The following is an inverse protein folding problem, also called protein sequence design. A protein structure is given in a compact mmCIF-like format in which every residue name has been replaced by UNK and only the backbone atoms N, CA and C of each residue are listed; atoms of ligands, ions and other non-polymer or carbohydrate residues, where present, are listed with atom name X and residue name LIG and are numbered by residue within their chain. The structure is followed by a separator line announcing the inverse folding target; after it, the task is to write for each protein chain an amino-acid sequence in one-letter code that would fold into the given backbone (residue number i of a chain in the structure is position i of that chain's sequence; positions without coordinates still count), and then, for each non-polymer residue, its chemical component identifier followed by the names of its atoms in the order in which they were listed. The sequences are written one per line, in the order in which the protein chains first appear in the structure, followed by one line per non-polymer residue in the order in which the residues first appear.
data_IF_066883965888
#
_entry.id   IF_066883965888
#
_cell.length_a   1.000
_cell.length_b   1.000
_cell.length_c   1.000
_cell.angle_alpha   90.00
_cell.angle_beta   90.00
_cell.angle_gamma   90.00
#
_symmetry.space_group_name_H-M   'P 1'
#
loop_
_entity.id
_entity.type
_entity.pdbx_description
1 polymer ?
#
# COMPACT_ATOMS: atom_id res chain seq x y z
N UNK A 1 -4.92 27.45 3.32
CA UNK A 1 -5.68 27.24 5.28
C UNK A 1 -5.40 25.50 4.93
N UNK A 2 -4.66 25.10 5.62
CA UNK A 2 -3.83 23.69 4.46
C UNK A 2 -3.84 22.55 4.88
N UNK A 3 -5.07 22.12 4.32
CA UNK A 3 -5.40 20.70 5.02
C UNK A 3 -4.64 19.67 5.38
N UNK A 4 -3.67 19.20 5.06
CA UNK A 4 -2.73 18.41 5.48
C UNK A 4 -1.48 18.86 6.71
N UNK A 5 -2.40 18.56 7.99
CA UNK A 5 -1.64 18.15 9.32
C UNK A 5 -1.11 17.20 9.34
N UNK A 6 0.30 17.05 9.09
CA UNK A 6 1.34 15.98 9.70
C UNK A 6 0.54 15.49 11.24
N UNK A 7 0.40 14.25 10.76
CA UNK A 7 -0.28 13.41 12.24
C UNK A 7 1.20 13.50 13.37
N UNK A 8 0.94 13.99 14.23
CA UNK A 8 2.05 13.67 15.64
C UNK A 8 1.48 12.63 16.61
N UNK A 9 2.67 11.43 17.06
CA UNK A 9 2.92 11.11 18.16
C UNK A 9 3.56 11.91 19.15
N UNK A 10 3.41 12.07 20.32
CA UNK A 10 3.98 12.71 21.16
C UNK A 10 4.28 11.56 22.37
N UNK A 11 5.74 10.94 22.40
CA UNK A 11 6.08 9.92 23.14
C UNK A 11 6.32 11.35 25.02
N UNK A 12 5.98 10.22 25.27
CA UNK A 12 5.69 11.04 27.33
C UNK A 12 5.97 10.37 28.10
N UNK A 13 7.50 10.55 29.05
CA UNK A 13 8.29 9.93 29.91
C UNK A 13 7.91 10.57 31.37
N UNK A 14 7.58 10.02 32.54
CA UNK A 14 7.47 10.69 33.62
C UNK A 14 7.61 10.62 34.83
N UNK A 15 8.18 11.00 35.93
CA UNK A 15 8.28 10.59 37.60
C UNK A 15 7.07 10.48 37.94
N UNK A 16 7.18 9.14 38.92
CA UNK A 16 5.91 9.17 39.86
C UNK A 16 5.08 10.06 40.54
N UNK A 17 3.96 10.21 40.14
CA UNK A 17 3.13 11.64 40.81
C UNK A 17 3.34 13.02 39.88
N UNK A 18 3.81 12.95 39.03
CA UNK A 18 3.93 13.90 37.88
C UNK A 18 2.31 14.51 37.47
N UNK A 19 2.11 15.85 37.50
CA UNK A 19 0.60 16.45 37.60
C UNK A 19 0.92 16.10 35.76
N UNK A 20 -1.00 16.30 35.59
CA UNK A 20 -1.05 16.15 34.25
C UNK A 20 -1.15 17.95 33.28
N UNK A 21 -1.41 18.65 34.32
CA UNK A 21 -0.68 20.00 34.02
C UNK A 21 0.51 20.37 33.63
N UNK A 22 1.48 19.86 34.59
CA UNK A 22 2.97 19.57 33.89
C UNK A 22 3.41 18.84 32.59
N UNK A 23 2.59 17.88 32.73
CA UNK A 23 2.47 17.13 30.96
C UNK A 23 2.10 17.72 29.93
N UNK A 24 0.81 18.49 30.46
CA UNK A 24 0.83 19.23 29.18
C UNK A 24 1.16 20.81 28.85
N UNK A 25 1.48 21.31 29.89
CA UNK A 25 2.31 22.59 29.58
C UNK A 25 3.89 21.96 28.60
N UNK A 26 4.28 20.94 29.49
CA UNK A 26 5.51 20.51 28.85
C UNK A 26 5.39 20.25 26.71
N UNK A 27 4.45 19.36 26.79
CA UNK A 27 3.74 18.98 25.26
C UNK A 27 3.46 20.12 24.94
N UNK A 28 2.92 21.05 25.23
CA UNK A 28 1.98 22.48 24.13
C UNK A 28 3.52 23.50 24.16
N UNK A 29 3.85 23.31 25.07
CA UNK A 29 5.40 24.28 24.87
C UNK A 29 6.26 23.78 23.81
N UNK A 30 6.50 22.23 23.75
CA UNK A 30 7.27 21.41 22.85
C UNK A 30 6.66 21.78 21.25
N UNK A 31 5.58 21.88 20.93
CA UNK A 31 4.84 21.89 19.96
C UNK A 31 4.81 23.55 19.39
N UNK A 32 4.22 24.39 20.60
CA UNK A 32 4.58 25.72 20.02
C UNK A 32 6.09 26.35 19.93
N UNK A 33 6.95 25.69 20.23
CA UNK A 33 8.10 25.81 20.25
C UNK A 33 8.73 25.14 18.46
N UNK A 34 8.45 24.64 17.91
CA UNK A 34 8.57 23.82 16.86
C UNK A 34 7.89 24.14 15.73
N UNK A 35 6.47 25.25 16.02
CA UNK A 35 5.81 25.85 14.63
C UNK A 35 4.50 24.29 14.96
N UNK A 36 4.37 22.91 15.72
CA UNK A 36 3.44 22.40 15.40
C UNK A 36 2.26 23.00 16.40
N UNK A 37 1.29 22.46 14.81
CA UNK A 37 -0.18 22.98 15.80
C UNK A 37 -0.71 21.63 16.35
N UNK A 38 -1.29 22.02 17.73
CA UNK A 38 -1.68 21.15 18.80
C UNK A 38 -2.47 20.39 17.99
N UNK A 39 -3.73 20.34 17.53
CA UNK A 39 -4.35 19.56 16.60
C UNK A 39 -4.43 18.27 15.73
N UNK A 40 -2.44 18.62 15.48
CA UNK A 40 -2.42 17.55 14.84
C UNK A 40 -1.83 16.53 15.55
N UNK A 41 -1.97 16.45 17.10
CA UNK A 41 -1.19 15.13 17.84
C UNK A 41 -2.28 14.57 17.68
N UNK A 42 -1.93 13.10 17.54
CA UNK A 42 -3.20 12.47 17.22
C UNK A 42 -2.97 10.91 17.59
N UNK A 43 -1.83 11.01 18.84
CA UNK A 43 -1.74 9.92 20.04
C UNK A 43 -0.81 10.80 21.17
N UNK A 44 -0.53 10.28 22.38
CA UNK A 44 0.35 10.01 23.29
C UNK A 44 0.73 8.83 23.59
N UNK A 45 2.42 8.73 23.65
CA UNK A 45 2.95 7.47 23.90
C UNK A 45 3.75 7.32 24.83
N UNK A 46 3.87 6.07 25.65
CA UNK A 46 4.72 5.90 26.79
C UNK A 46 5.19 3.91 27.05
N UNK A 47 5.73 3.90 27.93
CA UNK A 47 5.79 2.25 28.26
C UNK A 47 5.50 2.18 28.87
N UNK A 48 5.17 0.55 28.75
CA UNK A 48 3.91 -0.26 30.09
C UNK A 48 3.89 0.37 31.39
N UNK A 49 5.19 0.61 31.78
CA UNK A 49 5.11 0.37 33.13
C UNK A 49 4.70 2.08 33.62
N UNK A 50 4.54 2.90 32.68
CA UNK A 50 3.81 4.22 33.08
C UNK A 50 2.56 4.85 32.35
N UNK A 51 2.29 3.27 31.88
CA UNK A 51 0.59 3.69 31.16
C UNK A 51 -0.53 4.23 32.02
N UNK A 52 -0.42 3.85 33.55
CA UNK A 52 -0.81 3.85 34.63
C UNK A 52 -0.75 5.15 35.27
N UNK A 53 -0.17 6.06 35.06
CA UNK A 53 0.97 7.33 35.63
C UNK A 53 -0.66 8.07 35.41
N UNK A 54 -1.51 9.04 36.78
CA UNK A 54 -2.01 9.80 35.99
C UNK A 54 -2.24 11.34 35.18
N UNK A 55 -0.93 11.80 36.01
CA UNK A 55 -0.01 12.53 35.30
C UNK A 55 -0.14 12.23 33.17
N UNK A 56 -0.02 10.86 32.99
CA UNK A 56 0.03 10.93 31.59
C UNK A 56 -1.29 10.51 30.98
N UNK A 57 -1.88 9.49 31.96
CA UNK A 57 -3.43 9.32 31.07
C UNK A 57 -4.37 10.46 31.22
N UNK A 58 -4.03 11.38 32.19
CA UNK A 58 -4.81 12.63 32.28
C UNK A 58 -4.61 13.59 31.15
N UNK A 59 -3.41 13.34 30.89
CA UNK A 59 -2.60 14.27 29.70
C UNK A 59 -3.67 13.92 28.33
N UNK A 60 -3.11 12.59 28.13
CA UNK A 60 -4.09 11.99 26.88
C UNK A 60 -5.54 12.53 26.66
N UNK A 61 -6.41 12.36 28.15
CA UNK A 61 -7.46 12.37 27.96
C UNK A 61 -7.74 14.14 27.50
N UNK A 62 -6.86 14.91 28.23
CA UNK A 62 -6.70 16.72 28.41
C UNK A 62 -6.57 17.02 26.72
N UNK A 63 -5.88 16.19 26.13
CA UNK A 63 -5.47 16.52 24.44
C UNK A 63 -6.82 15.87 23.59
N UNK A 64 -7.39 14.83 24.30
CA UNK A 64 -8.58 14.04 23.50
C UNK A 64 -8.43 13.21 22.50
N UNK A 65 -6.93 12.45 22.95
CA UNK A 65 -6.06 11.09 21.83
C UNK A 65 -6.08 10.02 22.97
N UNK A 66 -5.94 9.35 22.40
CA UNK A 66 -5.59 7.67 22.83
C UNK A 66 -3.90 7.47 23.42
N UNK A 67 -3.80 7.17 24.99
CA UNK A 67 -2.58 7.20 25.35
C UNK A 67 -2.11 5.62 24.53
N UNK A 68 -1.05 5.38 23.41
CA UNK A 68 -0.40 4.10 23.93
C UNK A 68 0.51 4.13 24.28
N UNK A 69 0.51 2.54 24.23
CA UNK A 69 1.36 1.81 25.80
C UNK A 69 2.69 0.72 24.80
N UNK A 70 3.64 1.21 24.98
CA UNK A 70 4.43 0.14 24.43
C UNK A 70 5.29 -1.02 25.65
N UNK A 71 5.51 -2.54 25.50
CA UNK A 71 6.51 -3.10 26.16
C UNK A 71 7.75 -2.30 26.17
N UNK A 72 8.68 -2.63 27.11
CA UNK A 72 10.25 -2.07 27.21
C UNK A 72 10.84 -2.47 26.61
N UNK A 73 10.70 -4.51 25.68
CA UNK A 73 11.74 -4.92 25.00
C UNK A 73 11.40 -3.88 23.84
N UNK A 74 10.28 -3.45 23.19
CA UNK A 74 9.83 -3.08 22.01
C UNK A 74 10.45 -1.66 21.79
N UNK A 75 10.22 -1.01 22.81
CA UNK A 75 11.45 0.27 22.86
C UNK A 75 12.72 0.18 23.54
N UNK A 76 13.12 -1.11 23.73
CA UNK A 76 14.79 -1.04 24.01
C UNK A 76 15.53 -1.64 22.24
N UNK A 77 14.76 -1.99 21.22
CA UNK A 77 14.89 -2.36 20.14
C UNK A 77 14.92 -0.62 19.21
N UNK A 78 14.17 0.16 19.89
CA UNK A 78 14.37 1.93 19.12
C UNK A 78 15.34 2.33 19.06
N UNK A 79 16.17 2.69 17.90
CA UNK A 79 17.54 3.75 17.53
C UNK A 79 17.12 4.62 17.99
N UNK A 80 17.48 6.01 18.94
CA UNK A 80 16.88 7.17 19.90
C UNK A 80 17.92 8.05 19.41
N UNK A 81 18.38 9.13 19.53
CA UNK A 81 19.32 10.17 19.42
C UNK A 81 20.03 10.55 20.53
N UNK A 82 19.36 10.45 21.72
CA UNK A 82 19.54 11.21 22.80
C UNK A 82 19.14 9.83 23.76
N UNK A 83 20.08 8.60 23.82
CA UNK A 83 19.93 7.87 24.79
C UNK A 83 20.10 8.10 26.57
N UNK A 84 19.11 7.47 27.26
CA UNK A 84 19.58 7.69 28.86
C UNK A 84 20.11 6.46 29.60
N UNK A 85 21.04 6.33 30.49
CA UNK A 85 21.31 5.31 31.61
C UNK A 85 20.12 5.32 32.64
N UNK A 86 19.79 6.27 32.72
CA UNK A 86 18.42 6.68 34.05
C UNK A 86 17.04 6.25 33.16
N UNK A 87 16.73 5.99 31.78
CA UNK A 87 15.48 5.44 31.63
C UNK A 87 15.79 3.81 31.63
N UNK A 88 17.19 3.39 30.99
CA UNK A 88 17.14 2.14 31.22
C UNK A 88 17.36 1.13 32.21
N UNK A 89 17.79 1.42 33.37
CA UNK A 89 18.12 1.59 34.64
C UNK A 89 16.21 1.54 34.99
N UNK A 90 15.39 2.29 34.37
CA UNK A 90 13.92 2.96 35.24
C UNK A 90 12.74 2.46 34.49
N UNK A 91 13.39 1.88 33.46
CA UNK A 91 12.15 1.54 32.37
C UNK A 91 12.55 0.36 31.08
N UNK A 92 13.73 0.00 31.72
CA UNK A 92 14.31 -1.07 30.46
C UNK A 92 14.41 0.11 28.49
N UNK A 93 14.42 1.13 28.76
CA UNK A 93 14.36 1.55 27.34
C UNK A 93 15.43 2.32 27.22
N UNK A 94 16.31 2.73 25.74
CA UNK A 94 17.36 3.97 25.72
C UNK A 94 16.62 5.57 26.35
N UNK A 95 15.21 5.22 25.94
CA UNK A 95 14.55 7.17 26.17
C UNK A 95 13.17 6.98 26.10
N UNK A 96 12.59 6.85 27.34
CA UNK A 96 10.82 6.40 27.05
C UNK A 96 10.07 7.61 26.01
N UNK A 97 10.58 8.78 26.22
CA UNK A 97 9.85 9.90 25.17
C UNK A 97 10.41 9.56 23.58
N UNK A 98 11.63 9.55 23.42
CA UNK A 98 11.90 8.99 21.45
C UNK A 98 11.94 8.02 21.52
N UNK A 99 11.87 6.84 22.21
CA UNK A 99 11.29 5.45 21.66
C UNK A 99 9.95 5.63 21.43
N UNK A 100 9.25 5.92 22.93
CA UNK A 100 7.53 5.61 22.38
C UNK A 100 7.05 6.63 21.42
N UNK A 101 8.21 7.77 21.13
CA UNK A 101 7.24 8.45 20.09
C UNK A 101 7.57 7.71 18.52
N UNK A 102 8.83 7.52 18.86
CA UNK A 102 9.51 6.42 17.78
C UNK A 102 8.78 5.18 17.29
N UNK A 103 8.06 4.47 18.42
CA UNK A 103 7.88 3.14 18.21
C UNK A 103 6.71 2.76 17.18
N UNK A 104 5.71 4.04 16.66
CA UNK A 104 5.14 3.26 15.64
C UNK A 104 5.88 3.55 14.04
N UNK A 105 7.12 3.67 14.29
CA UNK A 105 7.94 3.67 12.38
C UNK A 105 7.80 5.42 12.05
N UNK A 106 7.75 6.28 13.44
CA UNK A 106 7.73 7.85 12.90
C UNK A 106 8.72 8.60 12.79
N UNK A 107 8.96 9.46 11.86
CA UNK A 107 10.31 10.74 11.58
C UNK A 107 10.59 11.67 12.98
N UNK A 108 11.26 11.72 14.26
CA UNK A 108 11.38 12.71 14.89
C UNK A 108 11.20 13.71 14.15
N UNK A 109 10.65 14.63 14.77
CA UNK A 109 10.39 16.34 14.56
C UNK A 109 10.87 17.11 16.03
N UNK A 110 11.17 16.87 16.99
CA UNK A 110 11.32 17.58 18.33
C UNK A 110 12.15 16.38 18.91
N UNK A 111 13.58 15.99 19.22
CA UNK A 111 13.88 15.37 20.40
C UNK A 111 13.86 15.71 21.94
N UNK A 112 13.96 14.74 22.26
CA UNK A 112 13.51 14.80 23.89
C UNK A 112 13.61 16.40 24.92
N UNK A 113 12.42 16.86 24.73
CA UNK A 113 12.26 18.18 26.02
C UNK A 113 11.76 17.26 27.47
N UNK A 114 12.74 18.35 28.42
CA UNK A 114 12.48 17.84 29.89
C UNK A 114 12.17 19.13 30.68
N UNK A 115 10.63 18.64 31.52
CA UNK A 115 10.20 19.77 32.71
C UNK A 115 11.05 19.06 33.42
N UNK A 116 10.47 19.58 34.86
CA UNK A 116 10.75 18.93 36.36
C UNK A 116 10.94 17.74 36.53
N UNK A 117 9.78 16.75 36.33
CA UNK A 117 9.02 15.77 36.53
C UNK A 117 8.92 14.95 35.17
N UNK A 118 8.57 15.56 34.08
CA UNK A 118 8.55 14.76 32.70
C UNK A 118 9.38 14.88 31.39
N UNK A 119 9.18 14.34 31.02
CA UNK A 119 9.67 14.57 29.15
C UNK A 119 9.24 14.13 28.39
N UNK A 120 8.92 14.69 27.19
CA UNK A 120 8.33 14.66 25.93
C UNK A 120 9.35 14.60 24.48
N UNK A 121 9.09 13.51 23.65
CA UNK A 121 9.64 14.24 22.00
C UNK A 121 8.32 13.83 21.34
N UNK A 122 8.27 14.71 20.27
CA UNK A 122 7.53 14.78 18.89
C UNK A 122 7.92 13.62 17.58
N UNK A 123 7.62 13.03 16.92
CA UNK A 123 7.52 12.05 15.63
C UNK A 123 6.19 12.62 15.17
N UNK A 124 6.52 12.30 13.52
CA UNK A 124 4.84 11.54 13.09
C UNK A 124 4.68 10.27 12.86
N UNK A 125 3.40 10.84 13.20
CA UNK A 125 3.01 8.85 12.99
C UNK A 125 2.69 8.56 12.11
N UNK A 126 3.74 7.19 11.75
CA UNK A 126 4.12 6.04 10.98
C UNK A 126 4.41 6.47 10.08
N UNK A 127 5.98 6.76 9.21
CA UNK A 127 6.33 6.63 8.09
C UNK A 127 6.43 4.94 8.03
N UNK A 128 5.09 4.81 7.86
CA UNK A 128 5.10 3.07 7.15
C UNK A 128 5.55 2.97 5.76
N UNK A 129 6.82 1.84 5.43
CA UNK A 129 7.66 1.32 5.15
C UNK A 129 6.52 1.09 3.38
N UNK A 130 7.07 2.19 2.97
CA UNK A 130 6.34 1.86 1.51
C UNK A 130 7.56 1.05 0.65
N UNK A 131 8.50 0.62 0.94
CA UNK A 131 9.29 -0.25 0.54
C UNK A 131 8.55 -2.38 0.84
N UNK A 132 7.97 -2.22 1.99
CA UNK A 132 7.54 -3.35 2.07
C UNK A 132 6.72 -3.88 1.35
N UNK A 133 7.37 -5.42 0.65
CA UNK A 133 6.61 -5.69 -0.52
C UNK A 133 5.57 -7.27 -0.39
N UNK A 134 4.67 -7.70 -0.59
CA UNK A 134 4.63 -9.48 -0.49
C UNK A 134 5.41 -10.36 -0.54
N UNK A 135 6.32 -10.64 -1.38
CA UNK A 135 7.27 -11.26 -1.71
C UNK A 135 8.32 -11.35 -0.50
N UNK A 136 8.64 -10.79 0.10
CA UNK A 136 8.96 -10.98 1.88
C UNK A 136 8.25 -11.03 2.90
N UNK A 137 7.03 -11.72 2.71
CA UNK A 137 6.70 -12.67 3.55
C UNK A 137 6.88 -14.02 3.41
N UNK A 138 7.43 -14.17 1.82
CA UNK A 138 7.99 -15.94 1.65
C UNK A 138 9.20 -15.67 1.29
N UNK A 139 9.89 -14.89 1.43
CA UNK A 139 11.74 -15.12 1.14
C UNK A 139 12.21 -15.70 2.50
N UNK A 140 12.23 -15.99 3.23
CA UNK A 140 13.03 -16.89 4.57
C UNK A 140 12.33 -18.34 4.59
N UNK A 141 11.44 -18.54 4.11
CA UNK A 141 10.48 -19.84 4.27
C UNK A 141 10.53 -20.83 3.19
N UNK A 142 10.94 -20.08 1.99
CA UNK A 142 10.90 -20.98 0.34
C UNK A 142 9.68 -21.70 -0.11
N UNK A 143 9.62 -22.41 -1.46
CA UNK A 143 7.99 -22.74 -1.64
C UNK A 143 7.49 -23.71 -0.39
N UNK A 144 7.52 -23.54 1.00
CA UNK A 144 6.90 -24.27 1.98
C UNK A 144 5.57 -24.01 2.16
N UNK A 145 5.39 -22.40 1.70
CA UNK A 145 4.36 -21.73 2.42
C UNK A 145 3.27 -21.80 1.37
N UNK A 146 1.97 -22.23 1.58
CA UNK A 146 0.91 -21.13 0.81
C UNK A 146 1.28 -19.84 0.38
N UNK A 147 1.48 -19.82 -0.45
CA UNK A 147 1.68 -17.84 -0.73
C UNK A 147 0.08 -17.29 -1.06
N UNK A 148 -0.43 -16.61 -0.18
CA UNK A 148 -1.62 -15.43 -0.57
C UNK A 148 -0.80 -13.90 -0.06
N UNK A 149 0.13 -14.02 0.54
CA UNK A 149 0.41 -12.51 0.29
C UNK A 149 1.10 -12.00 -1.09
N UNK A 150 0.91 -12.69 -2.10
CA UNK A 150 1.34 -12.02 -3.61
C UNK A 150 -0.04 -12.64 -4.74
N UNK A 151 -0.39 -11.76 -5.06
CA UNK A 151 -1.55 -11.76 -5.72
C UNK A 151 -1.00 -11.84 -7.27
N UNK A 152 -0.54 -13.16 -7.30
CA UNK A 152 -0.13 -14.09 -8.64
C UNK A 152 -1.53 -15.03 -8.93
N UNK A 153 -1.81 -15.21 -10.05
CA UNK A 153 -2.50 -15.99 -10.22
C UNK A 153 -1.64 -17.69 -10.03
N UNK A 154 -2.55 -18.63 -9.47
CA UNK A 154 -2.30 -19.95 -9.73
C UNK A 154 -1.83 -20.33 -11.09
N UNK A 155 -1.15 -21.18 -11.01
CA UNK A 155 -1.52 -22.51 -12.38
C UNK A 155 -0.75 -21.58 -13.74
N UNK A 156 0.55 -20.43 -13.37
CA UNK A 156 1.19 -19.46 -14.70
C UNK A 156 2.30 -19.48 -14.34
N UNK A 157 2.78 -19.13 -15.53
CA UNK A 157 2.48 -18.90 -16.52
C UNK A 157 2.03 -20.34 -17.58
N UNK A 158 0.88 -20.39 -18.40
CA UNK A 158 0.48 -21.30 -19.12
C UNK A 158 1.54 -21.65 -19.85
N UNK A 159 1.59 -22.96 -20.57
CA UNK A 159 2.05 -23.69 -21.32
C UNK A 159 2.21 -22.70 -22.69
N UNK A 160 1.56 -22.72 -23.29
CA UNK A 160 1.72 -22.15 -24.31
C UNK A 160 2.36 -20.47 -24.44
N UNK A 161 2.25 -20.24 -23.03
CA UNK A 161 3.08 -18.35 -22.68
C UNK A 161 4.71 -18.88 -22.74
N UNK A 162 4.91 -19.62 -21.74
CA UNK A 162 6.10 -19.95 -21.71
C UNK A 162 6.60 -21.13 -22.95
N UNK A 163 6.25 -21.63 -23.66
CA UNK A 163 6.92 -21.79 -25.30
C UNK A 163 6.87 -20.73 -26.31
N UNK A 164 5.92 -19.87 -26.33
CA UNK A 164 5.98 -18.36 -26.90
C UNK A 164 7.54 -17.75 -26.54
N UNK A 165 7.81 -17.74 -25.03
CA UNK A 165 8.96 -16.82 -24.25
C UNK A 165 9.93 -17.40 -24.42
N UNK A 166 10.16 -18.72 -24.43
CA UNK A 166 11.35 -19.78 -24.65
C UNK A 166 12.05 -19.67 -26.56
N UNK A 167 10.70 -19.90 -27.10
CA UNK A 167 11.01 -19.63 -28.72
C UNK A 167 11.93 -18.47 -28.99
N UNK A 168 11.56 -17.16 -27.96
CA UNK A 168 12.50 -16.20 -28.09
C UNK A 168 13.80 -15.88 -27.43
N UNK A 169 14.18 -16.65 -27.04
CA UNK A 169 15.47 -16.87 -26.58
C UNK A 169 16.86 -17.02 -27.47
N UNK A 170 16.54 -17.39 -29.00
CA UNK A 170 17.33 -17.65 -30.31
C UNK A 170 18.06 -16.50 -30.83
N UNK A 171 16.83 -15.20 -30.25
CA UNK A 171 16.68 -14.04 -30.79
C UNK A 171 17.27 -13.20 -30.21
N UNK A 172 18.17 -13.96 -28.64
CA UNK A 172 18.37 -12.83 -27.75
C UNK A 172 19.88 -11.96 -28.15
N UNK A 173 20.39 -12.31 -29.44
CA UNK A 173 21.84 -11.49 -29.44
C UNK A 173 21.39 -10.27 -30.11
N UNK A 174 20.25 -9.72 -30.15
CA UNK A 174 19.47 -8.51 -31.52
C UNK A 174 18.98 -7.60 -30.27
N UNK A 175 19.08 -6.39 -30.60
CA UNK A 175 18.38 -5.03 -29.22
C UNK A 175 16.79 -5.32 -29.86
N UNK A 176 16.01 -5.40 -28.18
CA UNK A 176 14.94 -5.39 -28.99
C UNK A 176 13.84 -4.16 -29.54
N UNK A 177 12.73 -4.74 -30.10
CA UNK A 177 12.22 -4.24 -31.08
C UNK A 177 10.64 -4.19 -30.55
N UNK A 178 10.45 -2.85 -30.12
CA UNK A 178 9.09 -2.96 -29.29
C UNK A 178 7.98 -2.47 -30.50
N UNK A 179 8.21 -2.67 -31.19
CA UNK A 179 7.09 -1.89 -32.50
C UNK A 179 5.61 -2.55 -32.74
N UNK A 180 6.09 -4.19 -32.38
CA UNK A 180 5.23 -5.25 -32.88
C UNK A 180 4.30 -4.96 -31.82
N UNK A 181 4.52 -5.47 -30.45
CA UNK A 181 3.90 -5.56 -29.14
C UNK A 181 3.17 -4.42 -28.85
N UNK A 182 4.11 -2.98 -29.09
CA UNK A 182 2.85 -1.67 -28.81
C UNK A 182 1.68 -1.50 -30.03
N UNK A 183 2.10 -1.62 -31.27
CA UNK A 183 0.77 -1.81 -32.14
C UNK A 183 -0.29 -3.19 -31.47
N UNK A 184 0.70 -4.08 -31.03
CA UNK A 184 -0.83 -5.16 -30.51
C UNK A 184 -1.84 -4.75 -29.06
N UNK A 185 -0.57 -4.08 -28.32
CA UNK A 185 -1.57 -2.86 -27.01
C UNK A 185 -2.07 -2.31 -27.25
N UNK A 186 -1.64 -1.34 -28.63
CA UNK A 186 -2.56 -0.78 -29.15
C UNK A 186 -4.26 -0.52 -29.49
N UNK A 187 -4.11 -1.87 -30.57
CA UNK A 187 -5.18 -2.62 -31.10
C UNK A 187 -6.02 -3.23 -30.23
N UNK A 188 -5.71 -3.85 -28.30
CA UNK A 188 -6.11 -4.47 -27.65
C UNK A 188 -7.37 -3.31 -26.93
N UNK A 189 -6.85 -2.11 -27.25
CA UNK A 189 -7.72 -1.18 -26.19
C UNK A 189 -8.30 0.15 -26.96
N UNK A 190 -8.43 -0.02 -28.79
CA UNK A 190 -8.93 0.90 -29.29
C UNK A 190 -8.16 1.92 -29.45
N UNK A 191 -7.02 1.79 -29.03
CA UNK A 191 -5.74 3.33 -29.65
C UNK A 191 -5.05 3.42 -30.59
N UNK A 192 -4.83 4.51 -30.69
CA UNK A 192 -3.82 4.91 -31.66
C UNK A 192 -2.13 4.47 -31.52
N UNK A 193 -1.07 3.95 -31.89
CA UNK A 193 -0.26 3.66 -30.80
C UNK A 193 0.63 4.61 -30.27
N UNK A 194 0.79 6.15 -30.92
CA UNK A 194 1.32 6.83 -30.06
C UNK A 194 0.88 7.15 -28.69
N UNK A 195 -0.43 6.46 -28.09
CA UNK A 195 -0.98 6.48 -27.09
C UNK A 195 -0.66 5.55 -25.85
N UNK A 196 0.72 4.59 -26.57
CA UNK A 196 0.60 3.56 -26.04
C UNK A 196 2.11 3.53 -25.39
N UNK A 197 2.51 3.27 -24.27
CA UNK A 197 4.35 2.51 -23.79
C UNK A 197 4.48 1.77 -23.24
N UNK A 198 5.45 1.12 -23.40
CA UNK A 198 6.04 -0.43 -23.12
C UNK A 198 6.38 -0.58 -21.85
N UNK A 199 6.63 -0.87 -20.47
CA UNK A 199 7.57 -0.80 -19.25
C UNK A 199 7.64 -1.59 -18.76
N UNK A 200 8.86 -1.94 -17.97
CA UNK A 200 9.39 -3.36 -17.21
C UNK A 200 8.85 -3.54 -16.14
N UNK A 201 7.77 -3.36 -16.28
CA UNK A 201 6.02 -3.59 -15.24
C UNK A 201 5.56 -2.22 -14.96
N UNK A 202 4.79 -2.05 -14.18
CA UNK A 202 3.90 -1.14 -13.63
C UNK A 202 5.29 0.16 -12.51
N UNK A 203 6.08 -0.71 -11.79
CA UNK A 203 6.90 0.01 -11.07
C UNK A 203 7.97 1.08 -11.99
N UNK A 204 8.28 0.71 -13.03
CA UNK A 204 9.08 1.71 -13.99
C UNK A 204 8.00 2.78 -14.25
N UNK A 205 6.95 2.46 -14.57
CA UNK A 205 5.73 3.45 -15.10
C UNK A 205 5.85 4.80 -14.21
N UNK A 206 5.77 3.97 -12.40
CA UNK A 206 5.84 4.77 -11.82
C UNK A 206 7.05 5.72 -11.24
N UNK A 207 8.20 5.39 -11.68
CA UNK A 207 9.20 5.93 -11.64
C UNK A 207 9.40 7.11 -12.45
N UNK A 208 9.11 6.62 -13.93
CA UNK A 208 8.86 7.70 -15.11
C UNK A 208 8.10 8.72 -14.83
N UNK A 209 6.65 8.05 -14.43
CA UNK A 209 5.85 9.02 -13.87
C UNK A 209 6.24 10.70 -13.33
N UNK A 210 6.59 10.22 -11.88
CA UNK A 210 7.27 10.82 -10.97
C UNK A 210 8.37 11.42 -11.28
N UNK A 211 9.09 11.41 -12.26
CA UNK A 211 10.60 12.03 -12.73
C UNK A 211 10.28 12.72 -14.24
N UNK A 212 9.40 12.39 -15.06
CA UNK A 212 9.10 13.02 -16.11
C UNK A 212 8.44 14.29 -16.42
N UNK A 213 7.03 13.96 -15.62
CA UNK A 213 5.38 14.61 -15.84
C UNK A 213 5.94 16.13 -14.50
N UNK A 214 6.73 16.24 -13.76
CA UNK A 214 6.64 17.29 -12.98
C UNK A 214 4.94 17.09 -12.16
N UNK A 215 5.56 17.69 -10.64
CA UNK A 215 4.08 17.73 -10.36
C UNK A 215 4.56 18.93 -8.52
N UNK A 216 4.03 20.05 -8.44
CA UNK A 216 4.17 20.68 -7.29
C UNK A 216 3.29 19.96 -6.29
N UNK A 217 1.89 19.53 -6.72
CA UNK A 217 0.97 19.01 -5.40
C UNK A 217 0.70 17.74 -5.66
N UNK A 218 1.29 16.64 -5.69
CA UNK A 218 1.04 15.17 -5.95
C UNK A 218 0.27 14.45 -4.89
N UNK A 219 -0.62 13.91 -5.02
CA UNK A 219 -1.72 12.87 -4.12
C UNK A 219 -2.29 11.83 -4.72
N UNK A 220 -1.57 11.15 -3.51
CA UNK A 220 -2.07 9.69 -3.82
C UNK A 220 -2.91 9.01 -3.03
N UNK A 221 -3.92 8.58 -3.27
CA UNK A 221 -5.06 7.85 -2.59
C UNK A 221 -4.89 6.72 -1.79
N UNK A 222 -5.00 6.53 -0.54
CA UNK A 222 -4.82 5.69 0.44
C UNK A 222 -5.98 4.86 1.02
N UNK A 223 -5.80 3.42 1.56
CA UNK A 223 -4.60 2.63 1.08
C UNK A 223 -4.68 2.06 -0.45
N UNK A 224 -3.31 2.23 -0.96
CA UNK A 224 -3.47 1.53 -2.20
C UNK A 224 -1.49 0.85 -1.86
N UNK A 225 -1.27 0.56 -3.39
CA UNK A 225 0.33 0.19 -3.66
C UNK A 225 0.95 0.64 -3.33
N UNK A 226 2.00 1.08 -2.53
CA UNK A 226 2.99 2.07 -2.07
C UNK A 226 3.99 2.90 -2.92
N UNK A 227 4.14 1.77 -4.38
CA UNK A 227 5.27 2.43 -5.02
C UNK A 227 4.91 3.56 -5.45
N UNK A 228 4.21 4.20 -6.24
CA UNK A 228 4.30 5.51 -6.48
C UNK A 228 4.40 6.43 -5.64
N UNK A 229 3.89 6.63 -4.52
CA UNK A 229 4.42 7.27 -3.49
C UNK A 229 5.87 7.49 -2.89
N UNK A 230 6.54 5.64 -3.18
CA UNK A 230 7.74 5.75 -2.99
C UNK A 230 8.56 6.62 -4.07
N UNK A 231 7.95 6.32 -5.21
CA UNK A 231 8.72 6.86 -6.48
C UNK A 231 8.53 8.33 -6.35
N UNK A 232 7.74 9.13 -5.90
CA UNK A 232 7.46 10.42 -6.26
C UNK A 232 8.15 11.14 -4.85
N UNK A 233 8.36 10.54 -3.58
CA UNK A 233 9.19 10.71 -2.89
C UNK A 233 10.86 10.70 -3.41
N UNK A 234 11.43 9.42 -3.93
CA UNK A 234 12.48 9.34 -4.21
C UNK A 234 12.80 10.07 -5.47
N UNK A 235 11.99 11.08 -6.16
CA UNK A 235 12.20 12.09 -7.35
C UNK A 235 11.88 13.32 -6.74
N UNK A 236 11.56 13.29 -5.27
CA UNK A 236 12.18 14.72 -4.58
C UNK A 236 10.41 15.67 -4.08
N UNK A 237 9.20 14.72 -4.62
CA UNK A 237 8.26 15.60 -4.34
C UNK A 237 7.61 15.32 -2.81
N UNK A 238 7.24 16.61 -2.80
CA UNK A 238 6.02 16.76 -1.47
C UNK A 238 4.69 15.89 -1.72
N UNK A 239 4.39 14.25 -1.40
CA UNK A 239 2.69 14.07 -1.71
C UNK A 239 2.11 14.30 -0.37
N UNK A 240 0.81 14.69 -0.88
CA UNK A 240 -0.39 14.76 -0.18
C UNK A 240 -0.87 13.54 -0.55
N UNK A 241 -1.79 13.08 0.56
CA UNK A 241 -2.56 11.96 0.65
C UNK A 241 -4.10 11.91 1.14
N UNK A 242 -5.06 11.48 0.50
CA UNK A 242 -6.25 11.15 0.82
C UNK A 242 -6.09 9.97 1.46
N UNK A 243 -6.78 10.19 2.67
CA UNK A 243 -7.08 8.50 3.14
C UNK A 243 -8.16 8.19 3.19
N UNK A 244 -9.04 7.35 2.26
CA UNK A 244 -10.02 6.58 2.26
C UNK A 244 -10.74 5.52 3.58
N UNK A 245 -11.89 5.26 4.27
CA UNK A 245 -12.12 5.25 5.49
C UNK A 245 -12.59 3.43 5.37
N UNK A 246 -12.57 3.46 6.51
CA UNK A 246 -12.89 1.79 6.14
C UNK A 246 -14.73 2.07 6.56
N UNK A 247 -15.41 3.13 7.21
CA UNK A 247 -16.73 3.15 7.19
C UNK A 247 -17.35 3.90 5.78
N UNK A 248 -16.31 5.06 5.34
CA UNK A 248 -16.97 4.78 4.20
C UNK A 248 -16.83 3.30 2.79
N UNK A 249 -16.45 2.29 3.26
CA UNK A 249 -16.28 1.39 2.75
C UNK A 249 -15.22 1.24 1.73
N UNK A 250 -13.88 1.77 1.66
CA UNK A 250 -12.86 1.92 1.30
C UNK A 250 -13.29 2.87 -0.06
N UNK A 251 -14.57 3.75 -0.26
CA UNK A 251 -14.89 3.98 -1.51
C UNK A 251 -14.28 5.98 -1.94
N UNK A 252 -13.64 5.89 -2.90
CA UNK A 252 -13.29 7.56 -2.92
C UNK A 252 -14.64 8.31 -3.12
N UNK A 253 -14.69 9.44 -2.56
CA UNK A 253 -15.24 10.38 -2.63
C UNK A 253 -14.44 11.23 -3.53
N UNK A 254 -15.04 11.49 -4.90
CA UNK A 254 -13.85 12.53 -5.57
C UNK A 254 -13.75 14.31 -5.30
N UNK A 255 -14.83 14.25 -3.97
CA UNK A 255 -14.31 15.21 -3.67
C UNK A 255 -13.25 15.92 -2.40
N UNK A 256 -13.13 14.72 -1.55
CA UNK A 256 -11.97 14.50 -0.81
C UNK A 256 -10.69 14.98 -1.48
N UNK A 257 -10.38 14.56 -2.55
CA UNK A 257 -9.61 14.93 -3.74
C UNK A 257 -9.12 16.40 -3.67
N UNK A 258 -8.20 17.38 -3.30
CA UNK A 258 -8.07 18.79 -3.44
C UNK A 258 -8.75 19.08 -4.83
N UNK A 259 -8.68 20.18 -4.58
CA UNK A 259 -8.96 21.60 -5.85
C UNK A 259 -6.98 21.90 -6.11
N UNK A 260 -6.75 22.74 -6.76
CA UNK A 260 -5.17 22.63 -7.05
C UNK A 260 -4.53 21.26 -6.99
N UNK A 261 -4.70 20.40 -6.65
CA UNK A 261 -3.32 18.91 -7.02
C UNK A 261 -3.68 18.70 -8.12
N UNK A 262 -2.30 18.50 -8.84
CA UNK A 262 -1.65 18.97 -10.14
C UNK A 262 -1.32 17.15 -10.56
N UNK A 263 -1.01 16.04 -9.53
CA UNK A 263 -0.93 14.97 -9.79
C UNK A 263 -1.74 14.59 -8.91
N UNK A 264 -2.95 13.26 -9.60
CA UNK A 264 -3.46 12.31 -8.65
C UNK A 264 -3.05 11.06 -8.69
N UNK A 265 -2.59 9.89 -7.67
CA UNK A 265 -2.69 8.42 -8.13
C UNK A 265 -4.02 7.59 -7.49
N UNK A 266 -4.20 6.86 -8.47
CA UNK A 266 -5.67 5.80 -7.54
C UNK A 266 -5.15 4.38 -8.48
N UNK A 267 -5.50 3.45 -7.83
CA UNK A 267 -5.47 2.01 -8.26
C UNK A 267 -6.79 1.75 -8.44
N UNK A 268 -6.59 0.53 -9.28
CA UNK A 268 -8.76 0.20 -9.78
C UNK A 268 -8.70 -1.27 -10.25
N UNK A 269 -8.55 -2.07 -9.77
CA UNK A 269 -9.06 -2.29 -7.83
C UNK A 269 -7.89 -1.74 -7.05
N UNK A 270 -8.13 -1.11 -6.33
CA UNK A 270 -7.18 -0.58 -5.03
C UNK A 270 -6.69 -2.01 -4.63
N UNK A 271 -5.38 -1.91 -4.67
CA UNK A 271 -4.81 -3.09 -4.09
C UNK A 271 -4.04 -1.79 -2.42
N UNK A 272 -4.81 -2.37 -1.12
CA UNK A 272 -5.52 -3.87 -0.43
C UNK A 272 -6.74 -4.27 -0.39
N UNK A 273 -7.64 -3.04 -0.40
CA UNK A 273 -8.68 -3.15 0.18
C UNK A 273 -9.77 -4.10 -0.91
N UNK A 274 -9.40 -4.27 -2.31
CA UNK A 274 -10.08 -4.88 -3.87
C UNK A 274 -11.14 -3.93 -4.01
N UNK A 275 -11.57 -2.74 -3.61
CA UNK A 275 -12.41 -2.39 -4.00
C UNK A 275 -12.06 -1.69 -5.56
N UNK A 276 -13.29 -1.67 -6.16
CA UNK A 276 -13.30 -1.14 -7.56
C UNK A 276 -14.13 -0.13 -7.54
N UNK A 277 -13.70 1.56 -7.92
CA UNK A 277 -14.02 2.78 -7.92
C UNK A 277 -14.80 2.97 -9.15
N UNK A 278 -16.31 3.48 -9.37
CA UNK A 278 -17.02 3.62 -10.53
C UNK A 278 -16.10 4.58 -11.21
N UNK A 279 -16.21 4.35 -12.75
CA UNK A 279 -15.19 4.99 -13.82
C UNK A 279 -15.62 6.46 -13.59
N UNK A 280 -16.65 6.84 -13.27
CA UNK A 280 -17.65 7.94 -13.41
C UNK A 280 -16.82 8.68 -12.01
N UNK A 281 -16.51 8.25 -11.35
CA UNK A 281 -15.98 8.88 -9.75
C UNK A 281 -14.55 9.32 -10.45
N UNK A 282 -13.55 8.16 -10.79
CA UNK A 282 -12.33 8.49 -11.38
C UNK A 282 -12.71 9.58 -12.37
N UNK A 283 -13.50 9.55 -13.43
CA UNK A 283 -13.33 10.27 -14.19
C UNK A 283 -13.87 11.80 -13.55
N UNK A 284 -14.26 12.35 -12.77
CA UNK A 284 -14.62 13.55 -11.93
C UNK A 284 -13.53 14.56 -11.49
N UNK A 285 -12.61 13.17 -11.35
CA UNK A 285 -11.13 13.96 -11.07
C UNK A 285 -10.18 14.67 -12.39
N UNK A 286 -10.70 14.41 -13.50
CA UNK A 286 -9.75 14.17 -14.52
C UNK A 286 -10.14 15.95 -15.47
N UNK A 287 -9.12 16.56 -15.60
CA UNK A 287 -9.39 18.23 -15.85
C UNK A 287 -7.94 18.54 -16.65
N UNK A 288 -8.53 19.69 -17.33
CA UNK A 288 -6.99 20.33 -17.80
C UNK A 288 -5.81 21.04 -16.71
N UNK A 289 -4.85 20.73 -16.95
CA UNK A 289 -3.57 21.02 -16.06
C UNK A 289 -3.43 19.54 -14.66
N UNK A 290 -4.61 18.82 -14.72
CA UNK A 290 -3.86 17.74 -13.74
C UNK A 290 -3.50 16.17 -14.69
N UNK A 291 -2.94 15.54 -13.83
CA UNK A 291 -2.60 14.38 -14.45
C UNK A 291 -3.34 13.23 -13.64
N UNK A 292 -4.04 12.05 -14.03
CA UNK A 292 -4.83 11.33 -13.29
C UNK A 292 -4.39 9.94 -13.36
N UNK A 293 -4.03 9.56 -12.80
CA UNK A 293 -2.81 8.06 -12.90
C UNK A 293 -3.82 7.28 -12.27
N UNK A 294 -4.03 6.20 -12.97
CA UNK A 294 -5.58 5.06 -12.69
C UNK A 294 -4.49 4.04 -12.92
N UNK A 295 -4.36 2.81 -11.74
CA UNK A 295 -3.61 1.63 -11.55
C UNK A 295 -4.18 0.71 -12.05
N UNK A 296 -4.79 0.11 -12.90
CA UNK A 296 -5.59 -1.07 -13.61
C UNK A 296 -4.72 -2.21 -13.57
N UNK A 297 -3.08 -2.46 -12.52
CA UNK A 297 -2.61 -3.68 -12.99
C UNK A 297 -3.72 -5.05 -12.24
N UNK A 298 -4.53 -4.78 -11.85
CA UNK A 298 -5.53 -6.06 -11.31
C UNK A 298 -7.02 -6.12 -12.08
N UNK A 299 -7.10 -5.08 -12.87
CA UNK A 299 -8.40 -5.36 -13.97
C UNK A 299 -8.68 -6.11 -14.88
N UNK A 300 -8.03 -7.26 -15.20
CA UNK A 300 -7.79 -8.22 -16.29
C UNK A 300 -8.37 -9.08 -15.31
N UNK A 301 -8.30 -9.03 -13.93
CA UNK A 301 -9.14 -10.32 -12.72
C UNK A 301 -10.71 -9.86 -12.32
N UNK A 302 -11.09 -9.05 -12.65
CA UNK A 302 -12.27 -8.16 -12.93
C UNK A 302 -13.46 -8.82 -14.23
N UNK A 303 -14.37 -9.79 -14.31
CA UNK A 303 -15.10 -10.16 -14.92
C UNK A 303 -15.33 -9.01 -15.99
N UNK A 304 -15.18 -9.02 -17.28
CA UNK A 304 -15.68 -7.90 -18.47
C UNK A 304 -15.28 -6.38 -18.31
N UNK A 305 -13.55 -6.43 -16.94
CA UNK A 305 -13.03 -5.08 -16.92
C UNK A 305 -13.89 -3.84 -16.75
N UNK A 306 -14.58 -4.03 -16.04
CA UNK A 306 -15.93 -3.40 -15.20
C UNK A 306 -15.32 -2.17 -14.44
N UNK A 307 -16.17 -1.15 -15.01
CA UNK A 307 -15.03 0.89 -14.40
C UNK A 307 -13.62 0.83 -14.98
N UNK A 308 -13.41 0.01 -16.06
CA UNK A 308 -12.06 0.30 -16.79
C UNK A 308 -12.11 1.69 -17.53
N UNK A 309 -10.82 2.49 -17.34
CA UNK A 309 -10.80 3.67 -18.63
C UNK A 309 -9.54 3.31 -19.33
N UNK A 310 -9.23 2.39 -19.68
CA UNK A 310 -8.28 1.75 -20.19
C UNK A 310 -9.08 1.81 -21.61
N UNK A 311 -8.35 2.45 -22.78
CA UNK A 311 -9.00 2.95 -24.28
C UNK A 311 -9.87 4.25 -23.96
N UNK A 312 -10.30 5.07 -22.98
CA UNK A 312 -10.69 6.19 -22.55
C UNK A 312 -9.77 7.23 -23.80
N UNK A 313 -10.46 8.35 -24.04
CA UNK A 313 -9.89 9.47 -25.04
C UNK A 313 -10.42 10.51 -24.50
N UNK A 314 -11.39 10.76 -24.16
CA UNK A 314 -12.52 11.88 -23.32
C UNK A 314 -11.79 12.61 -22.29
N UNK A 315 -11.15 12.01 -21.28
CA UNK A 315 -10.67 12.66 -20.17
C UNK A 315 -9.36 13.38 -20.50
N UNK A 316 -8.82 13.94 -20.04
CA UNK A 316 -7.86 15.39 -20.57
C UNK A 316 -7.21 14.73 -19.36
N UNK A 317 -5.69 14.17 -19.47
CA UNK A 317 -4.57 14.10 -18.91
C UNK A 317 -4.42 12.57 -18.01
N UNK A 318 -5.69 11.76 -18.55
CA UNK A 318 -5.56 10.49 -18.33
C UNK A 318 -3.85 9.93 -18.53
N UNK A 319 -3.63 8.39 -17.11
CA UNK A 319 -2.86 7.88 -17.46
C UNK A 319 -3.19 6.98 -16.69
N UNK A 320 -3.42 5.70 -17.82
CA UNK A 320 -4.17 4.56 -17.56
C UNK A 320 -2.69 3.50 -17.27
N UNK A 321 -2.36 2.31 -15.91
CA UNK A 321 -1.17 1.68 -15.97
C UNK A 321 -2.20 0.03 -15.74
N UNK A 322 -1.84 -0.52 -17.04
CA UNK A 322 -1.63 -1.88 -16.78
C UNK A 322 -0.60 -2.80 -16.20
N UNK A 323 -0.63 -3.99 -16.24
CA UNK A 323 0.43 -5.12 -16.01
C UNK A 323 0.01 -6.31 -16.42
N UNK A 324 0.76 -7.11 -16.78
CA UNK A 324 0.60 -8.57 -17.47
C UNK A 324 1.48 -9.45 -16.23
N UNK A 325 1.57 -8.67 -15.41
CA UNK A 325 2.96 -9.79 -14.42
C UNK A 325 1.82 -10.62 -13.52
N UNK A 326 0.69 -10.45 -12.99
CA UNK A 326 -0.04 -10.77 -12.60
C UNK A 326 -1.37 -11.62 -12.90
N UNK A 327 -1.78 -11.10 -13.74
CA UNK A 327 -3.06 -12.58 -14.59
C UNK A 327 -2.29 -13.60 -15.40
N UNK A 328 -0.57 -13.40 -15.51
CA UNK A 328 -0.50 -14.20 -16.88
C UNK A 328 1.01 -15.18 -15.58
N UNK A 329 1.16 -14.61 -14.73
CA UNK A 329 2.47 -15.28 -13.70
C UNK A 329 3.42 -14.30 -13.96
N UNK A 330 3.94 -13.67 -14.94
CA UNK A 330 4.76 -13.00 -15.74
C UNK A 330 5.70 -12.09 -14.30
N UNK A 331 5.58 -12.15 -13.10
CA UNK A 331 6.30 -11.22 -12.05
C UNK A 331 7.63 -11.42 -12.33
N UNK A 332 8.36 -12.34 -12.39
CA UNK A 332 9.97 -12.22 -12.81
C UNK A 332 10.10 -12.05 -14.19
N UNK A 333 9.64 -11.93 -15.47
CA UNK A 333 9.58 -11.31 -16.84
C UNK A 333 9.72 -9.70 -16.28
N UNK A 334 8.71 -9.05 -15.80
CA UNK A 334 8.64 -7.60 -15.94
C UNK A 334 8.14 -7.08 -17.02
N UNK A 335 6.75 -7.15 -16.95
CA UNK A 335 6.38 -6.48 -17.94
C UNK A 335 4.46 -5.60 -17.56
N UNK A 336 4.97 -4.47 -17.95
CA UNK A 336 3.83 -3.47 -18.44
C UNK A 336 3.79 -2.31 -19.16
N UNK A 337 2.25 -1.57 -19.13
CA UNK A 337 1.97 -0.63 -20.25
C UNK A 337 1.51 0.31 -19.78
N UNK A 338 1.85 2.03 -20.28
CA UNK A 338 1.54 2.84 -20.11
C UNK A 338 0.09 3.54 -21.44
N UNK A 339 -1.11 3.64 -20.92
CA UNK A 339 -2.16 3.86 -21.86
C UNK A 339 -2.34 6.08 -21.48
N UNK A 340 -2.08 6.88 -22.39
CA UNK A 340 -2.03 8.06 -21.83
C UNK A 340 -1.89 8.87 -23.68
N UNK A 341 -2.32 10.35 -23.50
CA UNK A 341 -2.01 11.11 -24.50
C UNK A 341 -0.70 11.26 -24.98
N UNK A 342 -0.61 11.07 -26.37
CA UNK A 342 0.56 11.47 -26.76
C UNK A 342 2.03 12.30 -26.89
N UNK A 343 1.27 13.30 -26.10
CA UNK A 343 2.63 14.04 -25.27
C UNK A 343 2.93 13.53 -23.87
N UNK A 344 2.08 12.78 -23.09
CA UNK A 344 2.78 12.48 -21.74
C UNK A 344 3.20 11.02 -22.46
N UNK A 345 3.06 10.38 -23.65
CA UNK A 345 4.24 9.39 -23.88
C UNK A 345 5.50 9.38 -24.23
N UNK A 346 5.10 10.77 -24.97
CA UNK A 346 6.72 11.22 -25.59
C UNK A 346 7.11 11.69 -24.61
N UNK A 347 6.93 12.75 -22.93
CA UNK A 347 7.53 12.77 -21.99
C UNK A 347 8.24 11.73 -21.13
N UNK A 348 7.18 10.40 -20.69
CA UNK A 348 7.73 9.60 -20.39
C UNK A 348 8.84 8.99 -20.97
N UNK A 349 8.57 8.30 -22.89
CA UNK A 349 9.51 7.53 -23.70
C UNK A 349 11.01 8.73 -23.32
N UNK A 350 11.11 9.73 -23.40
CA UNK A 350 12.64 10.76 -23.42
C UNK A 350 12.65 10.58 -22.28
N UNK A 351 12.13 9.93 -21.09
CA UNK A 351 12.99 9.58 -19.97
C UNK A 351 12.97 8.03 -19.54
N UNK A 352 12.98 7.74 -20.45
CA UNK A 352 13.37 6.08 -20.20
C UNK A 352 14.18 5.60 -20.86
N UNK A 353 15.25 4.72 -19.96
CA UNK A 353 16.30 3.84 -20.89
C UNK A 353 15.93 3.92 -21.89
N UNK A 354 17.34 3.15 -22.70
CA UNK A 354 17.15 2.86 -24.19
C UNK A 354 16.96 1.09 -24.00
N UNK A 355 16.08 0.53 -24.68
CA UNK A 355 15.85 -0.90 -24.93
C UNK A 355 15.51 -1.54 -23.37
N UNK A 356 14.22 -1.14 -22.80
CA UNK A 356 13.93 -0.87 -21.36
C UNK A 356 13.16 -2.17 -21.12
N UNK A 357 12.32 -2.95 -22.17
CA UNK A 357 11.38 -3.99 -22.25
C UNK A 357 12.48 -4.96 -23.05
N UNK A 358 13.15 -6.07 -22.68
CA UNK A 358 13.69 -7.04 -22.91
C UNK A 358 13.00 -8.06 -24.35
N UNK A 359 13.41 -8.93 -25.22
CA UNK A 359 12.93 -9.17 -26.63
C UNK A 359 11.67 -10.44 -25.39
N UNK A 360 11.95 -11.34 -24.43
CA UNK A 360 10.91 -12.33 -24.35
C UNK A 360 9.90 -11.58 -23.33
N UNK A 361 9.79 -10.54 -23.08
CA UNK A 361 8.85 -9.39 -22.22
C UNK A 361 7.95 -8.75 -23.94
N UNK A 362 8.48 -8.70 -24.62
CA UNK A 362 7.71 -8.01 -26.05
C UNK A 362 6.93 -9.10 -26.30
N UNK A 363 7.60 -10.20 -26.58
CA UNK A 363 6.60 -11.47 -26.34
C UNK A 363 5.79 -11.97 -26.37
N UNK A 364 6.34 -12.18 -24.76
CA UNK A 364 4.97 -12.20 -23.69
C UNK A 364 3.90 -10.54 -23.63
N UNK A 365 4.18 -9.25 -24.15
CA UNK A 365 3.29 -8.45 -24.23
C UNK A 365 2.30 -8.76 -25.34
N UNK A 366 2.93 -9.25 -26.65
CA UNK A 366 2.08 -9.23 -27.50
C UNK A 366 0.90 -10.66 -27.18
N UNK A 367 1.77 -11.64 -27.15
CA UNK A 367 0.92 -12.66 -26.92
C UNK A 367 0.05 -12.63 -25.14
N UNK A 368 -0.01 -11.90 -24.57
CA UNK A 368 -1.06 -11.90 -23.91
C UNK A 368 -2.28 -11.17 -23.89
N UNK A 369 -2.16 -10.25 -25.22
CA UNK A 369 -3.20 -9.39 -25.46
C UNK A 369 -3.67 -10.09 -26.84
N UNK A 370 -3.15 -11.24 -27.50
CA UNK A 370 -4.14 -11.40 -28.17
C UNK A 370 -5.30 -12.01 -27.86
N UNK A 371 -6.53 -12.01 -28.99
CA UNK A 371 -7.57 -12.45 -28.81
C UNK A 371 -8.23 -13.85 -27.88
N UNK A 372 -7.07 -14.70 -28.11
CA UNK A 372 -7.32 -15.87 -27.58
C UNK A 372 -6.92 -15.61 -26.16
N UNK A 373 -5.51 -14.99 -26.08
CA UNK A 373 -5.29 -15.03 -24.42
C UNK A 373 -6.38 -13.76 -23.45
N UNK A 374 -7.09 -13.16 -24.38
CA UNK A 374 -7.68 -12.40 -23.46
C UNK A 374 -9.25 -13.08 -23.40
N UNK A 375 -9.53 -13.96 -24.01
CA UNK A 375 -11.02 -14.84 -23.92
C UNK A 375 -10.54 -15.57 -22.52
N UNK A 376 -8.84 -16.02 -22.31
CA UNK A 376 -8.40 -17.31 -21.03
C UNK A 376 -8.42 -16.14 -20.18
N UNK A 377 -8.35 -15.14 -20.03
CA UNK A 377 -8.17 -14.23 -18.67
C UNK A 377 -9.39 -13.28 -18.60
N UNK A 378 -10.31 -13.90 -19.25
CA UNK A 378 -11.78 -13.35 -19.30
C UNK A 378 -12.78 -14.50 -18.38
N UNK A 379 -12.03 -15.69 -18.63
CA UNK A 379 -12.62 -16.76 -18.36
C UNK A 379 -11.80 -17.16 -16.49
N UNK A 380 -10.57 -16.95 -16.67
CA UNK A 380 -9.94 -16.59 -15.51
C UNK A 380 -10.71 -15.25 -14.37
N UNK A 381 -11.17 -14.51 -14.70
CA UNK A 381 -11.60 -13.50 -14.00
C UNK A 381 -12.72 -14.12 -13.47
N UNK A 382 -14.03 -14.61 -14.20
CA UNK A 382 -15.07 -15.28 -14.01
C UNK A 382 -14.96 -16.27 -12.71
N UNK A 383 -13.84 -16.90 -12.75
CA UNK A 383 -13.28 -18.22 -11.85
C UNK A 383 -12.89 -17.26 -10.45
N UNK A 384 -11.96 -16.31 -10.75
CA UNK A 384 -11.39 -15.59 -9.43
C UNK A 384 -13.15 -14.82 -8.87
N UNK A 385 -13.62 -14.39 -9.51
CA UNK A 385 -14.86 -14.20 -8.83
C UNK A 385 -15.92 -15.15 -8.03
N UNK A 386 -15.77 -16.34 -8.78
CA UNK A 386 -16.67 -17.18 -7.75
C UNK A 386 -15.78 -17.83 -6.76
N UNK A 387 -14.12 -17.64 -6.68
CA UNK A 387 -13.32 -18.73 -5.49
C UNK A 387 -13.41 -17.43 -4.22
N UNK A 388 -13.64 -15.82 -5.01
CA UNK A 388 -13.42 -14.72 -4.03
C UNK A 388 -14.97 -14.86 -3.73
N UNK A 389 -15.73 -15.06 -3.98
CA UNK A 389 -17.37 -15.53 -3.89
C UNK A 389 -17.05 -16.29 -2.44
N UNK A 390 -16.82 -17.52 -2.71
CA UNK A 390 -16.41 -18.96 -1.58
C UNK A 390 -15.48 -18.51 -0.70
N UNK A 391 -14.42 -17.58 -0.76
CA UNK A 391 -13.42 -17.48 0.61
C UNK A 391 -14.55 -16.35 1.44
N UNK A 392 -15.53 -15.26 0.59
CA UNK A 392 -16.00 -14.42 1.56
C UNK A 392 -16.90 -15.04 2.30
N UNK A 393 -17.85 -15.94 1.62
CA UNK A 393 -18.51 -17.14 2.36
C UNK A 393 -18.22 -17.66 3.34
N UNK A 394 -17.17 -18.30 3.40
CA UNK A 394 -16.44 -18.82 4.21
C UNK A 394 -15.66 -17.81 5.36
N UNK A 395 -15.36 -16.64 4.93
CA UNK A 395 -14.71 -15.81 6.40
C UNK A 395 -15.72 -15.30 6.92
N UNK A 396 -17.40 -14.90 6.51
CA UNK A 396 -18.33 -14.57 7.46
C UNK A 396 -19.07 -15.41 8.53
N UNK A 397 -18.17 -16.47 8.09
CA UNK A 397 -18.62 -17.82 9.16
C UNK A 397 -17.59 -17.39 10.95
N UNK A 398 -17.03 -16.70 10.99
CA UNK A 398 -16.25 -15.40 12.12
C UNK A 398 -16.75 -14.65 12.15
N UNK A 399 -17.06 -14.38 13.77
CA UNK A 399 -17.65 -13.29 14.39
C UNK A 399 -16.38 -11.95 14.61
N UNK A 400 -15.27 -12.45 14.80
CA UNK A 400 -13.97 -11.45 15.14
C UNK A 400 -13.53 -10.92 13.55
N UNK A 401 -14.14 -11.48 12.12
CA UNK A 401 -13.62 -11.11 10.82
C UNK A 401 -14.34 -10.06 10.33
N UNK A 402 -13.97 -8.96 10.31
CA UNK A 402 -14.26 -8.11 9.68
C UNK A 402 -13.91 -7.76 8.49
N UNK A 403 -14.57 -8.01 7.08
CA UNK A 403 -14.18 -7.51 5.45
C UNK A 403 -14.49 -6.36 5.18
N UNK A 404 -13.15 -5.86 4.67
CA UNK A 404 -13.22 -4.54 3.78
C UNK A 404 -14.56 -3.90 2.57
N UNK A 405 -14.65 -3.54 2.12
CA UNK A 405 -15.57 -3.16 1.55
C UNK A 405 -16.53 -4.18 0.35
N UNK A 406 -16.70 -4.18 -0.76
CA UNK A 406 -16.51 -4.90 -1.77
C UNK A 406 -15.92 -5.03 -2.71
N UNK A 407 -14.86 -6.64 -2.52
CA UNK A 407 -14.01 -6.88 -3.08
C UNK A 407 -13.98 -7.26 -4.69
N UNK A 408 -13.46 -6.76 -5.19
CA UNK A 408 -13.72 -7.43 -6.95
C UNK A 408 -12.09 -7.67 -7.69
N UNK A 409 -11.13 -7.18 -6.77
CA UNK A 409 -9.81 -8.03 -7.96
C UNK A 409 -9.27 -9.64 -6.94
N UNK A 410 -8.26 -9.94 -7.24
CA UNK A 410 -7.92 -11.26 -7.04
C UNK A 410 -7.53 -10.91 -5.36
N UNK A 411 -8.30 -10.62 -4.36
CA UNK A 411 -7.91 -10.70 -3.28
C UNK A 411 -8.81 -10.11 -2.12
N UNK A 412 -8.53 -10.11 -1.10
CA UNK A 412 -9.67 -9.85 -0.05
C UNK A 412 -8.56 -8.98 1.09
N UNK A 413 -9.38 -7.71 1.82
CA UNK A 413 -8.70 -7.20 2.75
C UNK A 413 -9.22 -7.57 4.32
N UNK A 414 -9.18 -8.12 5.31
CA UNK A 414 -9.82 -7.85 6.25
C UNK A 414 -9.23 -7.32 7.84
N UNK A 415 -10.18 -7.04 8.40
CA UNK A 415 -9.73 -6.33 9.71
C UNK A 415 -10.22 -7.69 10.85
N UNK A 416 -9.03 -8.13 11.83
CA UNK A 416 -9.34 -8.93 13.04
C UNK A 416 -8.39 -8.39 14.26
N UNK A 417 -8.68 -8.56 15.57
CA UNK A 417 -8.36 -8.60 16.41
C UNK A 417 -7.06 -9.44 16.75
N UNK A 418 -5.91 -8.76 17.08
CA UNK A 418 -4.29 -9.58 17.65
C UNK A 418 -3.87 -10.34 15.97
N UNK A 419 -4.03 -9.21 14.50
CA UNK A 419 -3.72 -9.38 13.05
C UNK A 419 -2.05 -10.39 13.15
N UNK A 420 -1.36 -9.29 14.08
CA UNK A 420 -0.23 -9.72 13.78
C UNK A 420 0.28 -11.26 14.55
N UNK A 421 -0.42 -11.70 15.67
CA UNK A 421 -0.57 -13.02 16.23
C UNK A 421 -1.26 -13.54 15.29
N UNK A 422 -2.64 -14.00 15.12
CA UNK A 422 -3.11 -14.35 13.94
C UNK A 422 -2.00 -14.58 12.23
N UNK A 423 -1.39 -13.73 12.01
CA UNK A 423 -0.27 -13.96 10.99
C UNK A 423 0.46 -15.09 11.59
N UNK A 424 1.09 -14.64 12.99
CA UNK A 424 2.21 -15.23 12.65
C UNK A 424 2.10 -16.59 13.10
N UNK A 425 0.78 -17.44 13.60
CA UNK A 425 0.19 -18.28 13.91
C UNK A 425 -0.25 -19.06 12.33
N UNK A 426 -0.87 -18.27 11.43
CA UNK A 426 -0.99 -18.67 10.17
C UNK A 426 0.52 -19.31 9.25
N UNK A 427 1.39 -18.63 9.87
CA UNK A 427 2.40 -18.86 9.14
C UNK A 427 3.20 -20.03 10.16
N UNK A 428 2.98 -20.48 10.94
CA UNK A 428 3.25 -21.85 11.56
C UNK A 428 2.71 -22.72 10.85
N UNK A 429 1.07 -22.70 10.65
CA UNK A 429 -0.13 -23.66 9.95
C UNK A 429 0.50 -23.73 8.37
N UNK A 430 1.63 -23.08 8.24
CA UNK A 430 2.14 -23.44 6.75
C UNK A 430 1.13 -22.27 5.56
N UNK A 431 0.37 -21.06 6.18
CA UNK A 431 0.21 -19.96 4.83
C UNK A 431 1.03 -18.47 5.26
N UNK A 432 0.86 -17.81 4.41
CA UNK A 432 2.07 -16.77 4.44
C UNK A 432 0.86 -15.62 3.73
N UNK A 433 0.26 -14.52 4.66
CA UNK A 433 -0.68 -13.53 4.53
C UNK A 433 0.10 -12.14 4.21
N UNK A 434 -0.25 -11.36 3.94
CA UNK A 434 0.20 -9.92 3.59
C UNK A 434 -0.41 -8.73 5.03
N UNK A 435 0.72 -8.61 5.72
CA UNK A 435 0.42 -7.75 6.69
C UNK A 435 -0.13 -6.25 6.40
N UNK A 436 -1.17 -5.41 6.96
CA UNK A 436 -1.89 -4.62 6.44
C UNK A 436 -0.97 -2.92 6.85
N UNK A 437 -0.60 -2.80 8.28
CA UNK A 437 0.11 -1.89 8.53
C UNK A 437 0.88 -1.07 7.46
N UNK A 438 1.63 -1.96 6.61
CA UNK A 438 2.62 -1.68 5.36
C UNK A 438 2.19 -0.48 4.20
N UNK A 439 0.72 -0.65 4.81
CA UNK A 439 -0.07 0.21 3.44
C UNK A 439 -0.44 1.75 4.36
N UNK A 440 -0.51 2.37 3.61
CA UNK A 440 -1.33 4.04 4.54
C UNK A 440 -2.21 4.13 4.64
N UNK A 441 -2.58 4.56 5.69
CA UNK A 441 -4.27 4.03 6.42
C UNK A 441 -4.78 2.90 6.64
N UNK A 442 -3.74 1.90 6.88
CA UNK A 442 -4.08 0.52 7.68
C UNK A 442 -3.14 0.43 8.84
N UNK A 443 -3.52 0.12 9.99
CA UNK A 443 -3.10 -0.57 10.83
C UNK A 443 -2.70 -1.91 11.39
N UNK A 444 -1.86 -2.38 12.27
CA UNK A 444 -1.69 -3.75 12.53
C UNK A 444 -3.26 -4.46 12.71
N UNK A 445 -4.23 -4.32 13.13
CA UNK A 445 -5.19 -5.21 12.54
C UNK A 445 -5.49 -5.76 10.84
N UNK A 446 -5.25 -5.44 10.19
CA UNK A 446 -5.24 -5.15 8.74
C UNK A 446 -4.50 -6.67 8.06
N UNK A 447 -4.93 -7.47 7.62
CA UNK A 447 -4.63 -8.60 6.87
C UNK A 447 -5.06 -8.57 4.96
N UNK A 448 -4.29 -8.96 4.27
CA UNK A 448 -4.71 -9.17 2.79
C UNK A 448 -4.56 -9.99 2.70
N UNK A 449 -5.81 -11.23 1.97
CA UNK A 449 -5.42 -12.40 1.56
C UNK A 449 -5.92 -12.32 0.22
N UNK A 450 -4.59 -12.94 -0.90
CA UNK A 450 -4.79 -13.62 -2.00
C UNK A 450 -6.45 -14.02 -2.55
N UNK A 451 -7.08 -14.43 -3.17
CA UNK A 451 -8.16 -15.46 -3.96
C UNK A 451 -7.19 -16.65 -3.92
N UNK A 452 -7.56 -17.83 -4.09
CA UNK A 452 -7.16 -19.22 -4.41
C UNK A 452 -8.24 -20.08 -5.11
N UNK A 453 -8.25 -21.34 -5.19
CA UNK A 453 -9.06 -22.19 -5.51
C UNK A 453 -9.83 -22.53 -4.20
N UNK A 454 -11.01 -23.58 -4.58
CA UNK A 454 -11.50 -24.27 -3.16
C UNK A 454 -11.31 -24.48 -2.43
N UNK A 455 -10.23 -25.59 -2.82
CA UNK A 455 -9.64 -26.97 -2.11
C UNK A 455 -8.30 -25.99 -1.00
N UNK A 456 -7.51 -24.55 -1.52
CA UNK A 456 -6.91 -23.79 -1.03
C UNK A 456 -7.34 -23.10 0.01
N UNK A 457 -8.93 -22.40 -0.52
CA UNK A 457 -8.94 -21.58 0.36
C UNK A 457 -10.18 -22.55 1.73
N UNK A 458 -10.88 -23.68 1.73
CA UNK A 458 -11.21 -24.77 2.54
C UNK A 458 -9.86 -24.65 3.58
N UNK A 459 -8.60 -25.20 3.40
CA UNK A 459 -7.76 -24.97 4.17
C UNK A 459 -7.38 -24.04 5.17
N UNK A 460 -7.50 -22.50 4.60
CA UNK A 460 -7.09 -21.44 4.77
C UNK A 460 -8.08 -21.20 5.77
N UNK A 461 -8.77 -21.33 5.80
CA UNK A 461 -10.59 -21.37 6.31
C UNK A 461 -10.38 -22.16 7.89
N UNK A 462 -9.55 -23.38 7.90
CA UNK A 462 -9.63 -24.16 8.80
C UNK A 462 -8.25 -23.69 9.64
N UNK A 463 -7.55 -23.26 9.11
CA UNK A 463 -6.02 -22.92 9.54
C UNK A 463 -6.23 -21.21 10.41
N UNK A 464 -7.27 -20.57 9.84
CA UNK A 464 -7.74 -19.35 10.47
C UNK A 464 -8.12 -19.72 11.39
N UNK A 465 -9.62 -21.04 11.56
CA UNK A 465 -10.07 -21.02 12.91
C UNK A 465 -9.03 -21.28 14.38
N UNK A 466 -8.22 -21.89 13.48
CA UNK A 466 -6.63 -22.60 14.59
C UNK A 466 -6.03 -21.40 15.03
N UNK A 467 -5.97 -20.57 13.99
CA UNK A 467 -5.20 -19.09 14.62
C UNK A 467 -6.29 -18.44 15.70
N UNK A 468 -7.14 -18.19 15.27
CA UNK A 468 -8.44 -17.50 16.04
C UNK A 468 -8.27 -17.71 17.74
N UNK A 469 -8.31 -19.31 17.21
CA UNK A 469 -9.02 -19.92 18.62
C UNK A 469 -7.84 -19.83 20.00
N UNK A 470 -6.85 -19.85 19.57
CA UNK A 470 -5.54 -19.64 19.90
C UNK A 470 -5.76 -17.95 20.87
N UNK A 471 -6.43 -17.49 20.48
CA UNK A 471 -6.60 -15.49 21.53
C UNK A 471 -6.90 -15.29 22.07
N UNK A 472 -8.20 -16.86 22.40
CA UNK A 472 -9.36 -16.21 23.85
C UNK A 472 -8.91 -17.23 24.87
N UNK A 473 -7.56 -17.28 25.82
CA UNK A 473 -7.41 -17.97 27.00
C UNK A 473 -6.04 -17.30 27.12
#
# INVERSE_FOLDING_TARGET
MDGYATQLVVGVGGRAGVSVAEVCALVEETLRGAGLPSEAVTALATVESKAGEPGITGAAERFGVPLLSYPAEELASVVVPHPSETAREAAGTPSVAEAAALAGGGELLVPKRRSVAATCAVATLCAHDLRHHGDAEVADAGAALVDLAVNVRSDTPPAWLKQRIAASLDDLAAYPDGRQARAAVAARHGLPVERVLLTAGAAEAFVLIARALGAERPVVVHPQFTEPEAALRDAGHRVGRVVLRPEDGFRLDPSAVPEDADLVVIGNPTNPTSVLHPAAALAALARPGRILVVDEAFMDAVPGEQEALAGRTDLPGLVVLRSLTKTWGLAGLRIGYVLAEPEVIAKLAAAQPLWPVSAPALVAAEACVAPAALAEAQEAARRIAVDRAHLLAGLAEFDEIRVAGVAQGPFVLIQVAGAAEVRVRLRALGFAVRRGDTFPGLDRSWLRLAVRDRATTGRLLQAMDHALTLTAR
#
